data_IF_824097979892
#
_entry.id   IF_824097979892
#
_cell.length_a   1.000
_cell.length_b   1.000
_cell.length_c   1.000
_cell.angle_alpha   90.00
_cell.angle_beta   90.00
_cell.angle_gamma   90.00
#
_symmetry.space_group_name_H-M   'P 1'
#
loop_
_entity.id
_entity.type
_entity.pdbx_description
1 polymer ?
#
# COMPACT_ATOMS: atom_id res chain seq x y z
N UNK A 1 -63.51 -5.94 41.40
CA UNK A 1 -62.86 -4.51 41.96
C UNK A 1 -61.30 -5.82 42.71
N UNK A 2 -60.43 -5.70 41.44
CA UNK A 2 -59.27 -5.88 41.72
C UNK A 2 -58.78 -5.44 43.00
N UNK A 3 -58.01 -5.86 44.08
CA UNK A 3 -57.20 -5.53 45.31
C UNK A 3 -56.11 -4.69 44.86
N UNK A 4 -56.06 -3.40 45.68
CA UNK A 4 -54.64 -2.36 45.32
C UNK A 4 -53.59 -2.72 45.98
N UNK A 5 -53.01 -4.38 46.10
CA UNK A 5 -51.90 -4.47 46.21
C UNK A 5 -51.48 -5.55 45.23
N UNK A 6 -52.31 -6.11 44.27
CA UNK A 6 -51.76 -6.04 42.65
C UNK A 6 -51.70 -5.16 41.98
N UNK A 7 -52.40 -4.20 41.59
CA UNK A 7 -51.77 -2.81 41.10
C UNK A 7 -50.46 -2.60 41.21
N UNK A 8 -49.79 -2.57 42.55
CA UNK A 8 -48.72 -2.13 43.36
C UNK A 8 -47.45 -2.93 42.47
N UNK A 9 -47.91 -4.43 42.68
CA UNK A 9 -46.65 -5.15 42.28
C UNK A 9 -46.34 -5.04 40.46
N UNK A 10 -47.51 -4.82 40.09
CA UNK A 10 -47.67 -4.51 38.53
C UNK A 10 -46.68 -3.31 38.00
N UNK A 11 -47.05 -1.99 38.41
CA UNK A 11 -46.35 -0.61 39.12
C UNK A 11 -44.55 -0.73 38.67
N UNK A 12 -44.80 -2.05 40.03
CA UNK A 12 -42.91 -1.83 40.81
C UNK A 12 -42.69 -3.07 39.47
N UNK A 13 -42.82 -4.17 38.98
CA UNK A 13 -42.63 -4.99 37.70
C UNK A 13 -42.71 -3.43 36.73
N UNK A 14 -43.29 -3.14 35.97
CA UNK A 14 -42.95 -2.43 35.12
C UNK A 14 -42.06 -1.21 35.49
N UNK A 15 -41.97 -0.49 36.51
CA UNK A 15 -40.71 0.13 36.89
C UNK A 15 -39.50 -0.12 36.73
N UNK A 16 -39.39 -1.54 37.04
CA UNK A 16 -37.95 -2.39 37.15
C UNK A 16 -37.87 -2.92 35.63
N UNK A 17 -38.91 -3.04 34.66
CA UNK A 17 -38.57 -3.38 33.05
C UNK A 17 -37.88 -1.79 32.38
N UNK A 18 -38.92 -0.54 32.91
CA UNK A 18 -37.91 0.08 32.62
C UNK A 18 -36.85 0.53 32.76
N UNK A 19 -36.37 0.24 33.72
CA UNK A 19 -35.09 1.10 34.09
C UNK A 19 -34.12 -0.26 33.69
N UNK A 20 -34.34 -1.42 33.09
CA UNK A 20 -33.50 -2.31 32.43
C UNK A 20 -33.25 -2.35 31.21
N UNK A 21 -34.67 -1.83 30.54
CA UNK A 21 -34.20 -0.98 29.22
C UNK A 21 -33.55 0.40 29.04
N UNK A 22 -33.60 1.50 29.98
CA UNK A 22 -32.80 2.24 29.68
C UNK A 22 -31.16 1.93 30.04
N UNK A 23 -31.09 0.93 30.80
CA UNK A 23 -29.71 0.92 30.95
C UNK A 23 -28.98 -0.03 29.94
N UNK A 24 -29.93 -1.06 29.14
CA UNK A 24 -29.48 -1.23 27.85
C UNK A 24 -29.05 -0.10 26.93
N UNK A 25 -29.78 0.49 26.89
CA UNK A 25 -30.23 1.98 25.90
C UNK A 25 -28.60 2.59 26.06
N UNK A 26 -28.51 2.86 27.65
CA UNK A 26 -26.89 3.94 28.19
C UNK A 26 -25.86 3.00 27.71
N UNK A 27 -26.04 1.32 27.79
CA UNK A 27 -25.14 0.64 27.13
C UNK A 27 -24.24 0.50 25.92
N UNK A 28 -25.61 0.71 24.91
CA UNK A 28 -25.58 1.08 23.59
C UNK A 28 -25.13 2.14 23.06
N UNK A 29 -25.95 3.48 24.12
CA UNK A 29 -25.32 5.08 23.58
C UNK A 29 -23.36 5.04 23.92
N UNK A 30 -22.94 4.40 24.93
CA UNK A 30 -21.98 4.99 25.79
C UNK A 30 -20.57 3.58 24.67
N UNK A 31 -21.13 2.64 24.25
CA UNK A 31 -20.52 2.12 22.82
C UNK A 31 -20.43 2.09 21.43
N UNK A 32 -21.84 3.60 21.40
CA UNK A 32 -22.13 4.40 20.02
C UNK A 32 -20.68 5.62 20.34
N UNK A 33 -20.77 6.20 21.58
CA UNK A 33 -19.71 6.94 21.78
C UNK A 33 -18.47 6.56 21.86
N UNK A 34 -18.35 5.32 21.75
CA UNK A 34 -16.76 4.75 21.90
C UNK A 34 -16.10 4.46 20.58
N UNK A 35 -17.29 3.91 19.80
CA UNK A 35 -17.25 3.49 18.25
C UNK A 35 -17.01 5.55 17.59
N UNK A 36 -17.53 6.37 18.34
CA UNK A 36 -17.49 7.48 17.07
C UNK A 36 -16.23 8.22 17.94
N UNK A 37 -15.35 8.11 18.77
CA UNK A 37 -14.64 8.31 19.08
C UNK A 37 -13.34 7.82 18.44
N UNK A 38 -13.46 5.92 18.57
CA UNK A 38 -12.82 5.30 17.71
C UNK A 38 -12.63 6.14 16.49
N UNK A 39 -13.80 6.39 15.49
CA UNK A 39 -13.40 6.56 14.24
C UNK A 39 -13.27 8.13 14.23
N UNK A 40 -13.43 9.05 14.98
CA UNK A 40 -13.04 10.42 15.01
C UNK A 40 -10.92 10.46 15.09
N UNK A 41 -10.38 9.13 15.76
CA UNK A 41 -9.09 9.08 16.05
C UNK A 41 -9.24 8.35 14.27
N UNK A 42 -9.76 7.78 13.94
CA UNK A 42 -9.20 6.81 12.65
C UNK A 42 -9.44 8.21 11.64
N UNK A 43 -10.43 8.66 11.17
CA UNK A 43 -10.78 9.48 10.24
C UNK A 43 -9.69 10.91 10.67
N UNK A 44 -9.02 11.19 11.21
CA UNK A 44 -7.58 11.87 11.05
C UNK A 44 -7.42 12.28 9.81
N UNK A 45 -7.40 11.54 8.89
CA UNK A 45 -7.37 11.40 7.11
C UNK A 45 -8.22 10.45 6.03
N UNK A 46 -8.92 11.87 5.57
CA UNK A 46 -9.63 11.64 4.39
C UNK A 46 -11.23 12.46 4.30
N UNK A 47 -10.66 14.33 3.76
CA UNK A 47 -12.10 14.89 3.43
C UNK A 47 -12.43 14.51 1.83
N UNK A 48 -13.80 13.69 2.06
CA UNK A 48 -14.64 13.49 0.75
C UNK A 48 -15.65 14.64 0.55
N UNK A 49 -15.23 15.07 -0.47
CA UNK A 49 -16.01 16.14 -1.34
C UNK A 49 -17.33 15.93 -2.05
N UNK A 50 -18.04 16.92 -1.99
CA UNK A 50 -19.44 16.53 -2.73
C UNK A 50 -19.41 17.96 -3.45
N UNK A 51 -19.44 18.26 -4.78
CA UNK A 51 -20.08 18.77 -5.77
C UNK A 51 -20.92 20.38 -5.47
N UNK A 52 -20.70 21.10 -6.03
CA UNK A 52 -21.09 22.34 -6.67
C UNK A 52 -22.24 22.36 -7.25
N UNK A 53 -22.87 23.54 -7.47
CA UNK A 53 -23.74 24.60 -8.43
C UNK A 53 -24.88 24.82 -7.82
N UNK A 54 -25.36 25.87 -8.28
CA UNK A 54 -24.53 27.58 -8.75
C UNK A 54 -25.47 28.93 -8.49
N UNK A 55 -24.82 29.75 -8.91
CA UNK A 55 -24.72 31.39 -8.97
C UNK A 55 -26.29 32.04 -7.79
N UNK A 56 -25.79 33.51 -7.56
CA UNK A 56 -25.71 34.45 -7.98
C UNK A 56 -25.06 35.83 -7.82
N UNK A 57 -23.82 36.32 -8.33
CA UNK A 57 -24.16 37.57 -8.60
C UNK A 57 -24.38 38.68 -7.04
N UNK A 58 -22.90 38.90 -6.97
CA UNK A 58 -22.54 40.36 -6.81
C UNK A 58 -21.19 41.39 -6.58
N UNK A 59 -20.57 41.35 -7.96
CA UNK A 59 -19.56 42.27 -7.66
C UNK A 59 -19.98 43.29 -7.30
N UNK A 60 -19.78 43.89 -6.01
CA UNK A 60 -19.94 45.24 -5.58
C UNK A 60 -18.43 46.31 -4.85
N UNK A 61 -17.41 46.60 -6.53
CA UNK A 61 -16.23 47.59 -6.11
C UNK A 61 -16.71 48.64 -4.85
N UNK A 62 -16.36 48.76 -3.81
CA UNK A 62 -16.13 49.95 -3.33
C UNK A 62 -14.82 49.72 -2.43
N UNK A 63 -13.95 50.29 -3.40
CA UNK A 63 -13.64 51.87 -3.45
C UNK A 63 -12.83 52.15 -1.67
N UNK A 64 -11.46 52.11 -2.23
CA UNK A 64 -10.49 52.82 -0.88
C UNK A 64 -11.01 54.37 -0.76
N UNK A 65 -11.93 54.56 0.46
CA UNK A 65 -12.03 56.00 0.96
C UNK A 65 -11.00 55.63 2.38
N UNK A 66 -10.04 56.46 2.56
CA UNK A 66 -9.40 56.87 3.77
C UNK A 66 -10.81 57.18 4.80
N UNK A 67 -10.89 56.40 5.48
CA UNK A 67 -12.02 57.10 6.73
C UNK A 67 -11.50 57.58 7.97
N UNK A 68 -11.39 58.99 8.08
CA UNK A 68 -10.59 59.72 9.07
C UNK A 68 -10.76 58.57 10.75
N UNK A 69 -9.48 58.37 11.62
CA UNK A 69 -9.70 57.60 12.45
C UNK A 69 -11.17 58.47 13.30
N UNK A 70 -11.12 57.69 14.24
CA UNK A 70 -12.68 58.33 14.88
C UNK A 70 -11.59 59.47 16.63
N UNK A 71 -11.48 60.64 16.30
CA UNK A 71 -11.41 61.46 17.10
C UNK A 71 -11.41 60.41 18.78
N UNK A 72 -10.44 60.47 19.55
CA UNK A 72 -10.85 59.77 20.76
C UNK A 72 -11.07 61.04 21.19
N UNK A 73 -12.16 60.58 21.96
CA UNK A 73 -13.02 61.41 22.96
C UNK A 73 -11.63 60.67 24.66
N UNK A 74 -11.09 61.60 24.57
CA UNK A 74 -10.09 61.23 25.52
C UNK A 74 -11.31 61.47 27.29
N UNK A 75 -11.47 60.26 27.61
CA UNK A 75 -12.19 60.19 28.92
C UNK A 75 -10.91 60.05 29.79
N UNK A 76 -10.80 61.14 30.45
CA UNK A 76 -9.91 60.73 31.85
C UNK A 76 -10.53 59.50 32.95
N UNK A 77 -9.21 58.59 32.52
CA UNK A 77 -9.89 57.44 33.55
C UNK A 77 -8.36 57.68 34.54
N UNK A 78 -8.51 58.28 35.45
CA UNK A 78 -7.79 58.14 36.74
C UNK A 78 -8.09 56.65 37.34
N UNK A 79 -8.06 55.66 36.86
CA UNK A 79 -7.80 54.26 37.50
C UNK A 79 -6.92 54.02 38.19
N UNK A 80 -7.57 53.77 39.75
CA UNK A 80 -6.43 53.81 40.99
C UNK A 80 -6.07 52.42 41.00
N UNK A 81 -4.78 52.04 40.76
CA UNK A 81 -4.22 50.34 40.77
C UNK A 81 -4.35 49.64 41.49
N UNK A 82 -5.25 48.66 41.19
CA UNK A 82 -5.61 48.00 42.35
C UNK A 82 -7.46 47.85 42.47
N UNK A 83 -7.91 48.87 41.58
CA UNK A 83 -9.53 48.78 41.86
C UNK A 83 -10.40 47.84 41.04
N UNK A 84 -11.76 47.39 41.14
CA UNK A 84 -12.10 46.29 40.69
C UNK A 84 -12.56 46.24 39.18
N UNK A 85 -12.62 47.98 38.41
CA UNK A 85 -12.50 47.90 37.28
C UNK A 85 -11.52 47.91 36.50
N UNK A 86 -10.07 48.00 37.10
CA UNK A 86 -9.31 47.75 36.68
C UNK A 86 -8.93 46.48 36.76
N UNK A 87 -8.91 45.48 37.12
CA UNK A 87 -9.26 43.74 36.93
C UNK A 87 -9.95 43.31 36.56
N UNK A 88 -11.12 44.08 35.90
CA UNK A 88 -12.02 43.59 34.89
C UNK A 88 -11.42 43.99 33.45
N UNK A 89 -10.37 45.21 34.17
CA UNK A 89 -10.07 45.43 32.44
C UNK A 89 -8.92 44.36 31.48
N UNK A 90 -8.35 44.21 32.86
CA UNK A 90 -6.71 43.64 32.54
C UNK A 90 -7.68 41.83 31.98
N UNK A 91 -8.85 41.39 32.88
CA UNK A 91 -9.07 40.18 32.63
C UNK A 91 -9.69 40.44 31.29
N UNK A 92 -10.18 40.85 30.62
CA UNK A 92 -10.81 41.61 29.55
C UNK A 92 -9.90 41.63 28.09
N UNK A 93 -8.52 41.82 28.69
CA UNK A 93 -7.62 41.86 27.68
C UNK A 93 -6.80 40.46 27.20
N UNK A 94 -6.88 40.18 28.12
CA UNK A 94 -6.07 38.78 28.62
C UNK A 94 -7.10 37.56 28.09
N UNK A 95 -8.42 38.06 27.99
CA UNK A 95 -9.36 37.12 27.52
C UNK A 95 -9.36 37.54 25.70
N UNK A 96 -9.13 38.30 25.44
CA UNK A 96 -9.20 39.18 24.05
C UNK A 96 -7.89 38.52 23.64
N UNK A 97 -6.53 38.29 24.06
CA UNK A 97 -5.69 37.81 23.52
C UNK A 97 -5.86 36.29 23.97
N UNK A 98 -5.95 35.64 24.60
CA UNK A 98 -6.84 34.24 24.41
C UNK A 98 -7.36 33.88 23.48
N UNK A 99 -8.37 34.54 23.01
CA UNK A 99 -9.24 34.04 22.16
C UNK A 99 -8.85 34.49 20.53
N UNK A 100 -7.65 35.15 20.26
CA UNK A 100 -6.80 35.70 18.98
C UNK A 100 -6.07 34.21 18.89
N UNK A 101 -5.06 34.28 19.52
CA UNK A 101 -4.43 32.89 19.66
C UNK A 101 -4.76 31.72 19.14
N UNK A 102 -6.11 31.71 20.10
CA UNK A 102 -7.00 30.35 19.59
C UNK A 102 -7.58 30.01 18.57
N UNK A 103 -7.97 31.85 17.63
CA UNK A 103 -8.16 32.12 16.35
C UNK A 103 -6.88 31.76 15.15
N UNK A 104 -5.37 31.82 16.01
CA UNK A 104 -4.85 31.33 14.47
C UNK A 104 -4.73 30.33 14.40
N UNK A 105 -5.13 29.76 12.61
CA UNK A 105 -4.53 28.57 12.66
C UNK A 105 -4.00 27.68 13.01
N UNK A 106 -4.06 26.97 13.64
CA UNK A 106 -3.24 25.41 14.06
C UNK A 106 -1.73 25.18 12.70
N UNK A 107 -0.77 25.40 13.22
CA UNK A 107 -0.17 25.16 11.69
C UNK A 107 -0.39 23.69 11.23
N UNK A 108 -0.71 23.28 10.40
CA UNK A 108 -1.49 22.40 9.72
C UNK A 108 -0.11 20.81 10.09
N UNK A 109 -0.67 20.13 10.15
CA UNK A 109 0.49 19.07 10.60
C UNK A 109 1.09 18.94 8.58
N UNK A 110 2.76 19.14 8.81
CA UNK A 110 3.05 18.92 7.53
C UNK A 110 2.73 17.14 7.30
N UNK A 111 1.75 16.76 6.24
CA UNK A 111 2.01 15.62 5.89
C UNK A 111 2.95 15.09 5.41
N UNK A 112 3.23 13.32 6.57
CA UNK A 112 4.25 13.01 6.41
C UNK A 112 4.81 12.55 5.09
N UNK A 113 5.33 12.91 3.90
CA UNK A 113 6.06 12.42 2.60
C UNK A 113 6.04 10.47 2.85
N UNK A 114 4.87 10.50 1.65
CA UNK A 114 4.74 9.45 1.34
C UNK A 114 6.00 8.71 0.88
N UNK A 115 7.12 7.79 0.96
CA UNK A 115 8.18 7.33 0.06
C UNK A 115 7.52 6.11 -0.71
N UNK A 116 8.13 6.44 -1.69
CA UNK A 116 7.27 6.03 -3.32
C UNK A 116 8.35 4.28 -2.78
N UNK A 117 9.04 4.34 -2.56
CA UNK A 117 10.27 3.03 -2.63
C UNK A 117 10.36 2.75 -0.58
N UNK A 118 9.29 2.96 0.38
CA UNK A 118 9.27 2.06 1.40
C UNK A 118 8.99 0.63 1.05
N UNK A 119 9.43 -0.15 1.82
CA UNK A 119 9.11 -1.91 1.94
C UNK A 119 7.74 -1.84 2.29
N UNK A 120 7.14 -2.60 1.43
CA UNK A 120 5.86 -2.48 1.67
C UNK A 120 5.24 -3.89 2.94
N UNK A 121 4.89 -3.57 3.78
CA UNK A 121 4.58 -4.82 4.79
C UNK A 121 2.77 -5.07 4.84
N UNK A 122 2.17 -4.20 3.97
CA UNK A 122 1.08 -4.56 3.92
C UNK A 122 0.12 -5.97 3.23
N UNK A 123 1.21 -6.83 2.62
CA UNK A 123 1.06 -7.74 1.63
C UNK A 123 1.16 -9.17 2.57
N UNK A 124 -0.13 -9.74 1.95
CA UNK A 124 -0.37 -10.95 3.31
C UNK A 124 0.81 -12.22 2.59
N UNK A 125 1.02 -12.79 3.85
CA UNK A 125 2.58 -13.41 4.07
C UNK A 125 2.54 -14.88 3.14
N UNK A 126 3.32 -15.55 2.36
CA UNK A 126 3.46 -16.69 1.46
C UNK A 126 2.69 -17.40 2.12
N UNK A 127 1.94 -19.05 1.34
CA UNK A 127 1.40 -19.81 2.04
C UNK A 127 2.45 -20.87 1.79
N UNK A 128 3.81 -20.54 1.09
CA UNK A 128 4.78 -22.05 0.74
C UNK A 128 5.43 -22.16 2.10
N UNK A 129 5.55 -21.65 3.19
CA UNK A 129 6.27 -22.26 4.17
C UNK A 129 5.32 -22.90 5.20
N UNK A 130 4.12 -22.64 4.85
CA UNK A 130 3.11 -23.06 5.72
C UNK A 130 2.64 -24.95 5.36
N UNK A 131 2.70 -24.89 4.03
CA UNK A 131 2.43 -26.03 3.08
C UNK A 131 3.82 -26.83 3.07
N UNK A 132 5.03 -25.57 3.25
CA UNK A 132 6.36 -27.05 3.48
C UNK A 132 6.23 -27.25 4.57
N UNK A 133 5.95 -27.22 5.70
CA UNK A 133 6.09 -27.39 7.09
C UNK A 133 5.05 -28.59 7.06
N UNK A 134 3.38 -28.88 6.57
CA UNK A 134 2.70 -29.62 6.46
C UNK A 134 3.49 -30.79 5.66
N UNK A 135 4.48 -30.63 4.63
CA UNK A 135 4.50 -32.26 3.74
C UNK A 135 3.56 -32.20 2.70
N UNK A 136 3.23 -30.59 2.08
CA UNK A 136 2.61 -31.14 0.66
C UNK A 136 3.67 -30.83 -0.71
N UNK A 137 4.72 -30.24 -0.07
CA UNK A 137 5.71 -30.25 -1.39
C UNK A 137 5.93 -31.41 -2.01
N UNK A 138 6.36 -31.78 -3.15
CA UNK A 138 7.06 -32.68 -3.71
C UNK A 138 8.86 -32.70 -4.00
N UNK A 139 9.30 -32.04 -2.82
CA UNK A 139 10.45 -31.34 -2.89
C UNK A 139 10.84 -31.69 -1.22
N UNK A 140 12.47 -32.13 -1.02
CA UNK A 140 13.32 -32.21 -0.08
C UNK A 140 14.49 -31.09 -0.29
N UNK A 141 14.99 -30.70 1.00
CA UNK A 141 16.30 -30.17 0.63
C UNK A 141 17.27 -30.81 0.88
N UNK A 142 18.04 -30.97 -0.01
CA UNK A 142 19.39 -31.80 0.10
C UNK A 142 20.73 -30.81 0.43
N UNK A 143 21.58 -31.42 0.96
CA UNK A 143 22.49 -30.54 1.63
C UNK A 143 24.06 -31.42 0.74
N UNK A 144 24.64 -30.55 -0.04
CA UNK A 144 25.99 -31.15 -1.10
C UNK A 144 26.98 -30.32 -0.66
N UNK A 145 28.29 -31.58 -1.02
CA UNK A 145 29.61 -30.64 -0.96
C UNK A 145 29.74 -28.95 -1.80
N UNK A 146 28.64 -28.89 -2.33
CA UNK A 146 28.50 -27.51 -3.50
C UNK A 146 27.54 -26.75 -2.58
N UNK A 147 26.74 -26.80 -1.95
CA UNK A 147 25.82 -26.08 -1.47
C UNK A 147 24.24 -26.89 -1.39
N UNK A 148 22.94 -25.94 -1.40
CA UNK A 148 21.72 -26.68 -1.07
C UNK A 148 21.50 -27.06 -2.41
N UNK A 149 20.73 -28.33 -2.72
CA UNK A 149 19.97 -28.71 -3.66
C UNK A 149 18.69 -28.58 -3.32
N UNK A 150 17.80 -28.87 -4.42
CA UNK A 150 16.54 -29.75 -4.21
C UNK A 150 16.17 -31.10 -5.12
N UNK A 151 15.99 -32.08 -3.87
CA UNK A 151 15.78 -33.44 -4.57
C UNK A 151 13.87 -33.64 -4.64
N UNK A 152 13.83 -34.06 -5.43
CA UNK A 152 12.02 -34.53 -6.10
C UNK A 152 11.94 -35.41 -6.23
N UNK A 153 10.24 -35.92 -5.53
CA UNK A 153 9.47 -36.84 -5.02
C UNK A 153 9.68 -37.93 -6.20
N UNK A 154 9.32 -37.09 -7.37
CA UNK A 154 8.89 -37.02 -8.61
C UNK A 154 9.80 -36.50 -9.81
N UNK A 155 9.70 -37.82 -10.93
CA UNK A 155 10.38 -36.75 -12.36
C UNK A 155 9.51 -34.95 -12.34
N UNK A 156 10.56 -34.01 -12.52
CA UNK A 156 9.85 -33.06 -12.80
C UNK A 156 9.16 -32.60 -13.72
N UNK A 157 8.98 -33.24 -15.24
CA UNK A 157 8.00 -33.83 -15.95
C UNK A 157 6.68 -34.51 -16.23
N UNK A 158 6.59 -34.96 -14.87
CA UNK A 158 5.60 -35.74 -14.13
C UNK A 158 4.27 -34.78 -13.36
N UNK A 159 5.09 -34.19 -12.96
CA UNK A 159 4.66 -33.29 -12.34
C UNK A 159 3.41 -32.08 -12.65
N UNK A 160 2.23 -31.66 -11.75
CA UNK A 160 1.04 -30.97 -12.14
C UNK A 160 1.60 -29.62 -12.33
N UNK A 161 2.25 -28.96 -12.97
CA UNK A 161 2.18 -27.34 -13.02
C UNK A 161 1.17 -26.12 -13.05
N UNK A 162 0.18 -26.68 -12.80
CA UNK A 162 -1.06 -25.71 -12.50
C UNK A 162 -1.39 -25.52 -11.19
N UNK A 163 -0.94 -26.41 -10.22
CA UNK A 163 -1.13 -26.98 -8.96
C UNK A 163 0.59 -26.30 -8.27
N UNK A 164 1.61 -26.76 -8.88
CA UNK A 164 2.85 -26.42 -7.87
C UNK A 164 3.11 -25.48 -8.64
N UNK A 165 3.12 -24.83 -10.02
CA UNK A 165 4.19 -23.75 -10.03
C UNK A 165 3.72 -22.73 -9.46
N UNK A 166 2.20 -22.31 -9.38
CA UNK A 166 2.02 -20.73 -8.64
C UNK A 166 2.78 -20.64 -7.18
N UNK A 167 2.30 -22.29 -6.35
CA UNK A 167 2.67 -21.99 -5.03
C UNK A 167 4.01 -21.75 -4.88
N UNK A 168 5.19 -22.20 -5.58
CA UNK A 168 6.34 -21.59 -5.67
C UNK A 168 6.69 -20.47 -6.19
N UNK A 169 5.76 -20.04 -7.29
CA UNK A 169 5.75 -18.55 -7.77
C UNK A 169 5.70 -17.70 -6.36
N UNK A 170 4.45 -18.02 -5.68
CA UNK A 170 3.99 -17.50 -4.19
C UNK A 170 5.07 -17.32 -2.86
N UNK A 171 5.91 -18.18 -3.22
CA UNK A 171 7.08 -18.33 -2.65
C UNK A 171 8.48 -17.22 -2.72
N UNK A 172 8.59 -16.78 -3.82
CA UNK A 172 9.84 -15.98 -4.50
C UNK A 172 9.82 -14.76 -3.45
N UNK A 173 8.48 -14.39 -2.75
CA UNK A 173 8.61 -13.20 -1.72
C UNK A 173 8.98 -13.50 -0.34
N UNK A 174 9.75 -15.12 -0.29
CA UNK A 174 10.19 -15.17 1.19
C UNK A 174 11.56 -14.07 1.47
N UNK A 175 11.94 -14.05 2.67
CA UNK A 175 12.89 -13.05 3.01
C UNK A 175 13.95 -13.45 2.49
N UNK A 176 14.98 -13.15 1.60
CA UNK A 176 16.40 -13.45 1.60
C UNK A 176 17.09 -14.26 2.73
N UNK A 177 17.56 -15.47 2.31
CA UNK A 177 18.45 -16.15 3.98
C UNK A 177 17.63 -16.86 4.33
N UNK A 178 16.49 -17.00 3.72
CA UNK A 178 15.34 -17.96 4.39
C UNK A 178 15.43 -19.58 3.58
N UNK A 179 15.91 -20.69 4.19
CA UNK A 179 15.59 -21.60 3.90
C UNK A 179 14.23 -22.35 2.69
N UNK A 180 13.09 -21.53 2.95
CA UNK A 180 12.23 -21.39 2.06
C UNK A 180 12.11 -20.25 1.28
N UNK A 181 12.86 -19.68 0.63
CA UNK A 181 13.03 -18.82 -0.28
C UNK A 181 14.03 -19.20 -1.25
N UNK A 182 15.10 -20.56 -0.59
CA UNK A 182 15.86 -21.07 -1.71
C UNK A 182 15.19 -22.28 -2.28
N UNK A 183 14.00 -22.80 -1.40
CA UNK A 183 13.39 -23.80 -1.95
C UNK A 183 12.36 -23.04 -3.18
N UNK A 184 11.46 -22.17 -3.18
CA UNK A 184 10.92 -21.29 -4.07
C UNK A 184 11.45 -21.17 -5.19
N UNK A 185 13.19 -20.53 -5.12
CA UNK A 185 13.17 -20.23 -6.14
C UNK A 185 14.22 -20.92 -7.00
N UNK A 186 14.57 -21.81 -6.67
CA UNK A 186 15.05 -22.79 -6.61
C UNK A 186 14.12 -23.74 -7.79
N UNK A 187 12.84 -24.35 -6.69
CA UNK A 187 11.85 -24.92 -7.46
C UNK A 187 11.50 -24.32 -8.93
N UNK A 188 10.73 -23.08 -8.79
CA UNK A 188 10.31 -22.37 -9.91
C UNK A 188 11.84 -22.81 -11.60
N UNK A 189 12.75 -22.35 -10.92
CA UNK A 189 13.68 -22.38 -11.70
C UNK A 189 14.18 -23.70 -12.40
N UNK A 190 14.11 -24.91 -11.54
CA UNK A 190 14.32 -25.80 -12.07
C UNK A 190 13.09 -26.82 -12.98
N UNK A 191 11.56 -26.21 -12.27
CA UNK A 191 9.85 -26.65 -13.30
C UNK A 191 10.38 -25.86 -14.59
N UNK A 192 10.79 -24.61 -14.81
CA UNK A 192 11.05 -23.67 -15.63
C UNK A 192 11.97 -24.12 -16.65
N UNK A 193 12.65 -24.84 -16.42
CA UNK A 193 13.98 -25.04 -16.95
C UNK A 193 13.72 -26.91 -17.84
N UNK A 194 13.02 -27.35 -17.03
CA UNK A 194 12.34 -28.80 -17.42
C UNK A 194 11.47 -28.42 -18.11
N UNK A 195 10.49 -27.41 -18.21
CA UNK A 195 9.53 -27.39 -19.14
C UNK A 195 9.94 -26.98 -20.58
N UNK A 196 11.04 -26.26 -20.69
CA UNK A 196 11.79 -26.15 -21.90
C UNK A 196 11.91 -27.14 -22.73
N UNK A 197 11.61 -28.66 -22.28
CA UNK A 197 11.54 -29.55 -23.00
C UNK A 197 10.18 -30.35 -23.26
N UNK A 198 9.03 -29.28 -22.28
CA UNK A 198 7.46 -29.45 -22.67
C UNK A 198 6.73 -28.39 -22.79
N UNK A 199 7.39 -27.51 -23.66
CA UNK A 199 6.25 -26.30 -23.58
C UNK A 199 5.05 -25.56 -23.38
N UNK A 200 4.26 -26.66 -23.77
CA UNK A 200 2.48 -26.85 -23.50
C UNK A 200 2.19 -26.08 -22.58
N UNK A 201 2.80 -26.79 -21.56
CA UNK A 201 2.09 -27.09 -20.18
C UNK A 201 2.79 -25.63 -19.39
N UNK A 202 3.26 -24.57 -19.43
CA UNK A 202 3.89 -23.58 -19.24
C UNK A 202 2.96 -22.08 -19.82
N UNK A 203 2.47 -22.75 -20.54
CA UNK A 203 1.49 -21.63 -21.37
C UNK A 203 0.15 -21.95 -20.31
N UNK A 204 -0.41 -22.68 -19.91
CA UNK A 204 -1.86 -23.08 -19.89
C UNK A 204 -1.83 -22.14 -18.22
N UNK A 205 -0.36 -22.50 -17.71
CA UNK A 205 -0.44 -21.26 -16.25
C UNK A 205 0.06 -20.26 -15.59
N UNK A 206 0.47 -19.74 -17.04
CA UNK A 206 0.95 -17.79 -17.18
C UNK A 206 0.13 -17.12 -16.31
N UNK A 207 -1.16 -17.65 -16.70
CA UNK A 207 -2.55 -16.49 -15.99
C UNK A 207 -2.36 -17.01 -15.05
N UNK A 208 -2.02 -17.94 -13.99
CA UNK A 208 -2.16 -18.48 -12.69
C UNK A 208 -1.23 -17.48 -12.11
N UNK A 209 0.05 -18.13 -12.65
CA UNK A 209 1.23 -17.15 -12.03
C UNK A 209 1.30 -15.72 -11.59
N UNK A 210 0.42 -15.34 -12.68
CA UNK A 210 0.69 -13.34 -12.80
C UNK A 210 -0.20 -12.92 -11.58
N UNK A 211 -0.67 -13.37 -10.59
CA UNK A 211 -1.01 -13.39 -9.25
C UNK A 211 0.04 -13.16 -8.33
N UNK A 212 0.78 -14.45 -8.06
CA UNK A 212 1.80 -14.04 -7.18
C UNK A 212 3.24 -13.59 -7.49
N UNK A 213 3.44 -13.16 -8.74
CA UNK A 213 4.37 -12.33 -9.39
C UNK A 213 4.05 -11.14 -8.91
N UNK A 214 2.49 -10.51 -9.29
CA UNK A 214 2.37 -9.37 -8.38
C UNK A 214 2.51 -8.90 -6.92
N UNK A 215 2.04 -10.03 -6.51
CA UNK A 215 2.38 -9.67 -5.06
C UNK A 215 3.92 -9.85 -4.19
N UNK A 216 4.77 -10.43 -4.98
CA UNK A 216 6.54 -10.35 -4.87
C UNK A 216 6.49 -9.26 -5.07
N UNK A 217 5.86 -8.77 -6.64
CA UNK A 217 6.95 -7.22 -6.43
C UNK A 217 6.28 -6.29 -5.82
N UNK A 218 4.91 -6.29 -5.61
CA UNK A 218 4.06 -5.02 -4.84
C UNK A 218 4.73 -4.99 -3.39
N UNK A 219 6.14 -6.43 -2.61
CA UNK A 219 6.39 -6.19 -1.64
C UNK A 219 7.62 -5.14 -1.42
N UNK A 220 7.96 -4.57 -2.93
CA UNK A 220 9.16 -3.16 -3.26
C UNK A 220 10.21 -4.12 -2.39
N UNK A 221 10.94 -4.85 -1.68
CA UNK A 221 12.14 -5.75 -1.86
C UNK A 221 12.73 -5.78 -2.99
N UNK A 222 14.01 -5.37 -3.25
CA UNK A 222 15.16 -5.14 -4.09
C UNK A 222 15.55 -6.50 -4.54
N UNK A 223 15.99 -7.56 -3.55
CA UNK A 223 16.30 -9.20 -3.57
C UNK A 223 14.67 -10.19 -4.36
N UNK A 224 13.58 -9.87 -3.72
CA UNK A 224 12.58 -10.04 -4.18
C UNK A 224 12.00 -9.85 -5.52
N UNK A 225 12.29 -8.06 -6.03
CA UNK A 225 12.24 -8.03 -7.34
C UNK A 225 12.89 -8.53 -8.39
N UNK A 226 14.45 -8.75 -8.23
CA UNK A 226 15.59 -9.14 -9.01
C UNK A 226 14.78 -10.69 -9.22
N UNK A 227 14.50 -11.57 -8.02
CA UNK A 227 14.29 -12.52 -8.31
C UNK A 227 13.17 -13.01 -8.92
N UNK A 228 11.79 -12.26 -9.14
CA UNK A 228 10.83 -12.01 -10.08
C UNK A 228 11.28 -11.49 -11.61
N UNK A 229 12.12 -10.85 -11.53
CA UNK A 229 12.89 -10.36 -13.04
C UNK A 229 13.18 -11.31 -14.01
N UNK A 230 14.01 -12.35 -13.09
CA UNK A 230 15.03 -13.34 -13.73
C UNK A 230 14.33 -14.68 -13.82
N UNK A 231 13.18 -14.21 -13.32
CA UNK A 231 12.17 -15.92 -13.57
C UNK A 231 11.38 -15.15 -14.81
N UNK A 232 11.08 -13.93 -14.83
CA UNK A 232 10.40 -13.11 -16.16
C UNK A 232 11.06 -13.75 -17.52
N UNK A 233 12.50 -13.62 -17.11
CA UNK A 233 13.17 -13.81 -18.62
C UNK A 233 13.10 -15.17 -19.12
N UNK A 234 13.31 -16.21 -17.78
CA UNK A 234 13.66 -18.03 -18.17
C UNK A 234 11.80 -18.46 -18.70
N UNK A 235 10.90 -17.49 -18.05
CA UNK A 235 9.75 -17.78 -18.82
C UNK A 235 9.84 -17.34 -20.07
N UNK A 236 9.83 -15.75 -20.33
CA UNK A 236 10.56 -15.83 -21.67
C UNK A 236 11.18 -16.59 -23.03
N UNK A 237 12.16 -17.15 -22.02
CA UNK A 237 12.76 -18.12 -22.85
C UNK A 237 12.22 -19.49 -22.67
N UNK A 238 11.73 -19.94 -22.65
CA UNK A 238 11.03 -21.18 -22.72
C UNK A 238 9.87 -21.25 -23.99
N UNK A 239 9.05 -20.36 -24.01
CA UNK A 239 8.15 -21.04 -25.35
C UNK A 239 8.09 -19.53 -25.78
N UNK A 240 7.88 -19.16 -27.05
CA UNK A 240 7.89 -17.88 -27.88
C UNK A 240 6.40 -17.40 -27.60
N UNK A 241 5.11 -18.04 -27.57
CA UNK A 241 4.12 -18.10 -27.23
C UNK A 241 3.87 -17.33 -25.98
N UNK A 242 4.72 -17.60 -24.95
CA UNK A 242 4.68 -17.07 -23.58
C UNK A 242 4.49 -15.32 -23.51
N UNK A 243 5.62 -14.69 -24.60
CA UNK A 243 5.11 -13.30 -24.75
C UNK A 243 4.51 -12.94 -24.71
N UNK A 244 3.11 -13.32 -25.96
CA UNK A 244 2.39 -12.47 -26.43
C UNK A 244 0.95 -12.85 -25.49
N UNK A 245 1.31 -14.32 -24.38
CA UNK A 245 0.16 -14.51 -23.11
C UNK A 245 0.32 -13.42 -22.51
N UNK A 246 1.75 -13.27 -22.08
CA UNK A 246 2.09 -11.79 -21.31
C UNK A 246 1.59 -10.65 -20.87
N UNK A 247 1.30 -10.05 -22.37
CA UNK A 247 0.59 -8.60 -22.74
C UNK A 247 -0.70 -8.02 -22.02
N UNK A 248 -1.53 -8.58 -21.64
CA UNK A 248 -2.35 -8.32 -21.25
C UNK A 248 -2.39 -8.20 -19.40
N UNK A 249 -0.95 -8.88 -18.82
CA UNK A 249 -1.13 -8.84 -17.55
C UNK A 249 0.47 -7.92 -17.33
N UNK A 250 0.64 -7.10 -18.41
CA UNK A 250 1.57 -6.03 -18.07
C UNK A 250 1.57 -4.97 -17.20
N UNK A 251 0.42 -4.28 -17.45
CA UNK A 251 -0.33 -3.45 -16.90
C UNK A 251 -0.19 -3.94 -15.44
N UNK A 252 0.49 -5.38 -14.52
CA UNK A 252 -0.09 -5.20 -13.50
C UNK A 252 1.43 -5.83 -12.94
N UNK A 253 2.26 -5.76 -13.98
CA UNK A 253 3.91 -6.49 -13.39
C UNK A 253 4.96 -4.86 -13.72
N UNK A 254 4.76 -4.37 -14.84
CA UNK A 254 5.12 -3.15 -15.04
C UNK A 254 5.09 -2.23 -14.69
N UNK A 255 4.13 -1.87 -13.63
CA UNK A 255 3.50 -0.72 -13.12
C UNK A 255 4.55 -0.51 -11.67
N UNK A 256 4.99 -1.81 -11.42
CA UNK A 256 6.27 -1.54 -10.10
C UNK A 256 7.66 -1.61 -10.99
N UNK A 257 7.58 -2.28 -11.80
CA UNK A 257 9.19 -1.95 -12.62
C UNK A 257 9.79 -0.50 -12.70
N UNK A 258 8.48 0.23 -13.47
CA UNK A 258 8.81 1.21 -13.59
C UNK A 258 9.52 2.23 -12.57
N UNK A 259 8.89 1.94 -11.18
CA UNK A 259 9.07 2.67 -10.18
C UNK A 259 11.25 2.53 -10.13
N UNK A 260 11.17 1.18 -9.93
CA UNK A 260 12.70 1.30 -10.20
C UNK A 260 13.50 1.19 -11.31
N UNK A 261 13.11 1.16 -12.42
CA UNK A 261 13.85 1.54 -13.56
C UNK A 261 13.47 2.85 -13.42
N UNK A 262 12.69 4.10 -12.58
CA UNK A 262 13.35 5.94 -12.84
C UNK A 262 14.10 5.85 -11.70
N UNK A 263 14.16 5.12 -10.38
CA UNK A 263 14.79 5.31 -9.45
C UNK A 263 16.45 6.01 -9.87
N UNK A 264 17.04 5.02 -11.56
CA UNK A 264 18.09 5.24 -11.87
C UNK A 264 19.29 4.66 -11.19
N UNK A 265 19.95 4.28 -11.91
CA UNK A 265 21.05 3.14 -11.44
C UNK A 265 21.88 3.76 -10.85
N UNK A 266 22.89 3.13 -10.00
CA UNK A 266 23.82 3.46 -9.01
C UNK A 266 25.04 4.13 -9.92
N UNK A 267 24.79 5.53 -10.02
CA UNK A 267 25.63 6.38 -10.17
C UNK A 267 27.44 6.40 -9.35
N UNK A 268 27.88 5.95 -9.94
CA UNK A 268 29.95 5.64 -9.32
C UNK A 268 30.20 6.71 -9.81
N UNK A 269 30.55 7.33 -10.94
CA UNK A 269 31.83 8.73 -11.76
C UNK A 269 32.15 7.46 -12.52
N UNK A 270 33.36 8.22 -11.55
CA UNK A 270 34.72 7.53 -12.11
C UNK A 270 35.34 6.13 -10.75
N UNK A 271 34.21 5.77 -10.43
CA UNK A 271 34.78 4.65 -9.81
C UNK A 271 34.27 3.21 -10.26
N UNK A 272 34.96 2.53 -10.22
CA UNK A 272 34.39 1.24 -10.31
C UNK A 272 33.33 0.56 -9.47
N UNK A 273 32.60 0.19 -9.78
CA UNK A 273 31.55 -1.10 -9.11
C UNK A 273 32.29 -2.71 -9.32
N UNK A 274 32.52 -2.78 -7.61
CA UNK A 274 33.14 -4.40 -7.59
C UNK A 274 31.94 -5.44 -7.48
N UNK A 275 30.60 -4.75 -7.15
CA UNK A 275 29.70 -5.66 -6.70
C UNK A 275 28.86 -5.88 -8.19
N UNK A 276 29.60 -6.52 -9.46
CA UNK A 276 28.91 -6.64 -10.53
C UNK A 276 28.29 -7.81 -10.93
N UNK A 277 28.86 -8.95 -9.62
CA UNK A 277 28.40 -10.22 -9.78
C UNK A 277 27.43 -10.37 -8.14
N UNK A 278 26.71 -9.26 -7.31
CA UNK A 278 25.92 -9.08 -6.79
C UNK A 278 25.40 -8.11 -6.31
N UNK A 279 24.77 -7.01 -7.61
CA UNK A 279 24.69 -5.91 -7.67
C UNK A 279 23.38 -5.58 -7.35
N UNK A 280 23.09 -4.92 -6.03
CA UNK A 280 21.84 -4.30 -5.86
C UNK A 280 20.90 -3.60 -7.13
N UNK A 281 21.69 -3.28 -8.14
CA UNK A 281 20.89 -2.00 -9.00
C UNK A 281 20.42 -3.56 -9.92
N UNK A 282 18.92 -2.62 -9.89
CA UNK A 282 17.64 -3.09 -10.39
C UNK A 282 17.58 -2.57 -11.96
N UNK A 283 18.19 -1.82 -12.50
CA UNK A 283 18.06 -1.08 -13.30
C UNK A 283 18.42 -1.70 -14.64
N UNK A 284 19.86 -2.34 -14.54
CA UNK A 284 20.13 -3.06 -15.50
C UNK A 284 19.15 -4.58 -15.62
N UNK A 285 19.47 -4.99 -14.69
CA UNK A 285 18.23 -6.59 -14.79
C UNK A 285 16.63 -5.87 -15.78
N UNK A 286 15.81 -4.97 -15.12
CA UNK A 286 14.78 -4.42 -15.48
C UNK A 286 15.13 -4.08 -17.20
N UNK A 287 15.96 -3.21 -17.47
CA UNK A 287 16.24 -3.21 -18.99
C UNK A 287 16.46 -4.25 -19.65
N UNK A 288 16.82 -5.17 -19.31
CA UNK A 288 17.42 -6.70 -20.09
C UNK A 288 16.03 -7.39 -20.17
N UNK A 289 14.65 -7.05 -19.16
CA UNK A 289 13.49 -7.89 -19.20
C UNK A 289 12.44 -7.27 -20.25
N UNK A 290 12.97 -5.85 -19.96
CA UNK A 290 11.85 -5.19 -20.83
C UNK A 290 12.19 -5.61 -22.73
N UNK A 291 13.61 -5.60 -22.67
CA UNK A 291 13.74 -5.81 -24.08
C UNK A 291 13.39 -7.08 -24.79
N UNK A 292 13.77 -8.58 -23.75
CA UNK A 292 13.34 -9.66 -23.98
C UNK A 292 11.73 -9.52 -24.32
N UNK A 293 10.89 -8.81 -23.48
CA UNK A 293 9.72 -8.87 -23.65
C UNK A 293 9.02 -8.26 -25.02
N UNK A 294 9.91 -7.70 -25.06
CA UNK A 294 9.51 -6.55 -26.55
C UNK A 294 9.65 -7.87 -27.68
N UNK A 295 11.06 -8.27 -27.55
CA UNK A 295 11.41 -8.88 -28.18
C UNK A 295 10.45 -10.64 -28.58
N UNK A 296 9.79 -11.15 -27.30
CA UNK A 296 8.90 -12.41 -27.74
C UNK A 296 7.52 -11.67 -27.63
N UNK A 297 6.80 -10.63 -27.25
CA UNK A 297 5.88 -10.69 -26.98
C UNK A 297 5.14 -9.93 -28.69
N UNK A 298 5.68 -9.76 -29.80
CA UNK A 298 5.32 -9.72 -30.96
C UNK A 298 4.76 -7.72 -31.32
N UNK A 299 4.06 -7.13 -32.37
CA UNK A 299 4.12 -6.38 -32.77
C UNK A 299 3.32 -5.57 -31.54
N UNK A 300 2.39 -6.04 -30.73
CA UNK A 300 1.73 -5.19 -29.67
C UNK A 300 2.04 -4.89 -28.51
N UNK A 301 3.58 -5.28 -28.38
CA UNK A 301 4.15 -5.61 -26.97
C UNK A 301 5.20 -4.35 -26.85
N UNK A 302 5.72 -3.68 -27.58
CA UNK A 302 6.27 -2.44 -28.27
C UNK A 302 5.26 -1.09 -27.14
N UNK A 303 3.62 -1.34 -27.44
CA UNK A 303 2.88 0.00 -27.30
C UNK A 303 2.41 -0.46 -25.59
N UNK A 304 2.33 -1.58 -25.55
CA UNK A 304 1.91 -1.55 -24.30
C UNK A 304 3.05 -1.98 -22.94
N UNK A 305 3.93 -1.98 -23.61
CA UNK A 305 5.41 -1.43 -22.55
C UNK A 305 5.57 0.14 -22.32
N UNK A 306 5.65 0.75 -23.44
CA UNK A 306 5.62 2.35 -23.41
C UNK A 306 4.65 2.94 -22.76
N UNK A 307 3.14 2.28 -22.91
CA UNK A 307 1.92 2.81 -21.54
C UNK A 307 2.37 2.56 -20.62
N UNK A 308 2.76 1.49 -20.20
CA UNK A 308 3.68 1.49 -18.31
C UNK A 308 4.70 1.90 -18.08
N UNK A 309 5.68 2.28 -18.73
CA UNK A 309 7.22 2.26 -18.38
C UNK A 309 7.04 3.62 -20.08
N UNK A 310 6.63 4.96 -19.33
CA UNK A 310 7.27 5.88 -20.82
C UNK A 310 8.32 6.31 -20.81
N UNK A 311 9.39 6.14 -20.13
CA UNK A 311 11.35 6.43 -19.94
C UNK A 311 11.61 5.28 -21.48
N UNK A 312 11.11 4.39 -21.21
CA UNK A 312 11.44 2.94 -22.29
C UNK A 312 11.97 3.52 -23.66
N UNK A 313 12.69 2.77 -24.28
CA UNK A 313 12.95 3.09 -25.23
C UNK A 313 12.93 1.61 -26.02
N UNK A 314 12.46 1.55 -27.42
CA UNK A 314 12.74 0.20 -28.08
C UNK A 314 14.33 0.19 -28.59
N UNK A 315 14.91 -0.80 -28.01
CA UNK A 315 16.10 -2.01 -28.78
C UNK A 315 16.09 -2.25 -30.17
N UNK A 316 14.61 -2.40 -30.68
CA UNK A 316 14.31 -2.78 -31.97
C UNK A 316 14.42 -2.29 -33.13
N UNK A 317 13.26 -1.65 -33.08
CA UNK A 317 12.80 -0.17 -33.46
C UNK A 317 13.86 0.44 -33.94
N UNK A 318 14.52 -0.15 -35.02
CA UNK A 318 15.14 0.90 -36.46
C UNK A 318 14.66 0.78 -37.51
#
# INVERSE_FOLDING_TARGET
MPTGKDGLFELKLRKKLLSQQLSVVDDKFDRLNRIMDKKLTIKGGRSFSKESTPLETAKRSFRNTSEPEPKKLMVPQTTIPGSKIDLVRKRNVIRRHNEMERRKPKPKAKMEKADPFAINTNVPTSLLPRRYTRGELPCTVEHRSSGLALSWMCPLHNLDYEHYLPIFMDGVRCAEGSVHSFIARQGVYELIQDAAGHSDRVLDVIDLCVLPLRYSLSTKRSDVVLAVVNIIKQLCTVHPAVGPRLIPHYRQILGILNLFYCKGGKNLGDAMDYKQFNSDDLVVPIAEVLEMMERTGGPNAFVNIKFMVPTYTSAFAN
#
